data_IF_534426444822
#
_entry.id   IF_534426444822
#
_cell.length_a   1.000
_cell.length_b   1.000
_cell.length_c   1.000
_cell.angle_alpha   90.00
_cell.angle_beta   90.00
_cell.angle_gamma   90.00
#
_symmetry.space_group_name_H-M   'P 1'
#
loop_
_entity.id
_entity.type
_entity.pdbx_description
1 polymer ?
#
# COMPACT_ATOMS: atom_id res chain seq x y z
N UNK A 1 -2.67 21.57 -16.08
CA UNK A 1 -3.25 20.96 -17.46
C UNK A 1 -3.57 19.40 -16.69
N UNK A 2 -4.75 19.34 -16.56
CA UNK A 2 -5.57 18.27 -15.65
C UNK A 2 -5.30 16.41 -16.36
N UNK A 3 -5.06 16.83 -17.84
CA UNK A 3 -4.96 15.34 -18.53
C UNK A 3 -3.49 14.84 -18.40
N UNK A 4 -2.43 16.01 -18.37
CA UNK A 4 -1.32 15.67 -17.77
C UNK A 4 -0.85 15.15 -16.71
N UNK A 5 -1.78 15.63 -15.38
CA UNK A 5 -1.67 15.51 -13.87
C UNK A 5 -2.42 13.86 -13.79
N UNK A 6 -3.16 13.57 -14.51
CA UNK A 6 -3.97 12.43 -14.62
C UNK A 6 -2.82 11.16 -15.05
N UNK A 7 -2.47 11.47 -16.15
CA UNK A 7 -1.57 10.59 -16.83
C UNK A 7 -0.25 10.51 -15.77
N UNK A 8 0.04 11.17 -15.32
CA UNK A 8 1.04 10.92 -14.23
C UNK A 8 0.84 10.22 -13.14
N UNK A 9 -0.53 10.34 -12.82
CA UNK A 9 -1.18 9.70 -11.62
C UNK A 9 -1.03 8.30 -11.63
N UNK A 10 -1.87 8.43 -13.03
CA UNK A 10 -2.10 6.49 -13.68
C UNK A 10 -0.56 5.81 -13.80
N UNK A 11 0.48 6.62 -14.26
CA UNK A 11 1.71 6.11 -14.15
C UNK A 11 2.16 5.47 -13.02
N UNK A 12 1.90 6.38 -11.67
CA UNK A 12 2.81 6.11 -10.47
C UNK A 12 1.50 5.08 -10.01
N UNK A 13 0.10 4.71 -9.86
CA UNK A 13 -0.72 3.80 -10.14
C UNK A 13 -0.21 2.32 -10.60
N UNK A 14 0.23 2.61 -11.44
CA UNK A 14 0.77 1.11 -12.58
C UNK A 14 2.19 0.56 -11.96
N UNK A 15 3.05 2.10 -11.35
CA UNK A 15 4.10 1.59 -10.35
C UNK A 15 3.97 1.44 -9.29
N UNK A 16 2.29 1.26 -8.48
CA UNK A 16 2.18 0.49 -7.41
C UNK A 16 1.88 1.48 -6.07
N UNK A 17 2.05 2.51 -6.92
CA UNK A 17 2.03 4.12 -5.47
C UNK A 17 0.48 4.04 -5.09
N UNK A 18 0.47 3.47 -3.89
CA UNK A 18 -0.76 3.66 -3.16
C UNK A 18 -1.81 4.96 -3.25
N UNK A 19 -0.91 6.00 -2.79
CA UNK A 19 -1.61 7.47 -2.92
C UNK A 19 -2.47 8.38 -4.17
N UNK A 20 -1.58 7.37 -5.66
CA UNK A 20 -1.48 7.74 -6.64
C UNK A 20 -3.03 7.07 -6.95
N UNK A 21 -3.38 6.39 -6.62
CA UNK A 21 -4.49 5.05 -6.45
C UNK A 21 -5.87 6.31 -5.92
N UNK A 22 -5.51 6.19 -4.70
CA UNK A 22 -6.07 7.01 -3.92
C UNK A 22 -6.75 8.47 -4.47
N UNK A 23 -6.11 8.85 -4.89
CA UNK A 23 -6.58 10.42 -5.68
C UNK A 23 -7.20 10.02 -7.34
N UNK A 24 -6.72 8.86 -7.58
CA UNK A 24 -7.62 8.62 -9.09
C UNK A 24 -9.29 7.63 -8.25
N UNK A 25 -9.19 7.13 -7.40
CA UNK A 25 -10.15 7.25 -6.85
C UNK A 25 -11.49 7.95 -6.56
N UNK A 26 -10.47 9.05 -5.60
CA UNK A 26 -11.47 10.49 -5.61
C UNK A 26 -11.98 11.29 -6.87
N UNK A 27 -11.02 11.03 -7.94
CA UNK A 27 -11.27 12.02 -9.21
C UNK A 27 -12.74 11.14 -10.09
N UNK A 28 -12.42 9.99 -9.94
CA UNK A 28 -13.72 8.81 -9.99
C UNK A 28 -15.18 9.34 -9.48
N UNK A 29 -14.88 9.24 -8.05
CA UNK A 29 -15.94 9.54 -7.41
C UNK A 29 -16.78 11.07 -7.07
N UNK A 30 -15.78 12.03 -7.71
CA UNK A 30 -16.16 13.56 -8.39
C UNK A 30 -17.03 13.46 -9.14
N UNK A 31 -16.67 12.33 -10.28
CA UNK A 31 -17.17 12.31 -11.63
C UNK A 31 -18.37 11.26 -11.45
N UNK A 32 -18.87 10.83 -10.38
CA UNK A 32 -20.07 10.04 -10.25
C UNK A 32 -19.77 8.24 -10.44
N UNK A 33 -18.30 8.07 -10.99
CA UNK A 33 -18.17 7.25 -11.46
C UNK A 33 -17.79 5.75 -10.35
N UNK A 34 -18.77 5.75 -9.40
CA UNK A 34 -18.64 5.02 -8.00
C UNK A 34 -18.06 3.38 -8.06
N UNK A 35 -18.30 2.86 -9.36
CA UNK A 35 -17.95 1.45 -9.66
C UNK A 35 -16.44 1.45 -9.74
N UNK A 36 -16.07 2.42 -10.16
CA UNK A 36 -14.43 2.59 -10.80
C UNK A 36 -13.84 3.16 -9.50
N UNK A 37 -14.20 4.30 -9.02
CA UNK A 37 -13.48 4.45 -7.59
C UNK A 37 -13.25 3.51 -6.82
N UNK A 38 -14.56 2.85 -6.92
CA UNK A 38 -14.47 1.45 -5.63
C UNK A 38 -12.95 0.75 -5.96
N UNK A 39 -13.09 -0.05 -6.73
CA UNK A 39 -12.13 -0.48 -7.33
C UNK A 39 -10.82 0.40 -7.66
N UNK A 40 -10.45 1.59 -7.26
CA UNK A 40 -9.30 2.17 -7.29
C UNK A 40 -8.45 2.39 -5.58
N UNK A 41 -9.53 2.22 -4.85
CA UNK A 41 -9.97 1.91 -3.26
C UNK A 41 -9.11 1.17 -2.76
N UNK A 42 -9.96 -0.41 -2.84
CA UNK A 42 -9.42 -1.77 -2.71
C UNK A 42 -8.53 -2.23 -3.56
N UNK A 43 -7.54 -1.76 -4.53
CA UNK A 43 -6.45 -2.08 -4.83
C UNK A 43 -4.80 -1.16 -4.01
N UNK A 44 -5.56 0.18 -3.88
CA UNK A 44 -4.62 0.46 -2.82
C UNK A 44 -4.97 0.50 -1.44
N UNK A 45 -5.90 -0.48 -1.11
CA UNK A 45 -6.39 -0.88 0.78
C UNK A 45 -5.26 -1.97 0.42
N UNK A 46 -5.31 -3.15 -0.45
CA UNK A 46 -4.77 -4.06 -1.28
C UNK A 46 -3.20 -4.05 -0.85
N UNK A 47 -2.62 -2.55 -1.22
CA UNK A 47 -1.28 -2.27 -0.93
C UNK A 47 -0.30 -1.51 0.27
N UNK A 48 -1.36 -2.21 1.19
CA UNK A 48 -1.56 -1.38 2.57
C UNK A 48 -1.57 -0.09 3.03
N UNK A 49 -2.77 0.62 2.55
CA UNK A 49 -2.64 2.11 2.58
C UNK A 49 -4.32 2.36 3.18
N UNK A 50 -3.96 2.68 4.22
CA UNK A 50 -5.14 2.98 5.31
C UNK A 50 -6.16 3.74 4.69
N UNK A 51 -5.47 5.09 4.25
CA UNK A 51 -7.04 6.10 3.96
C UNK A 51 -7.89 5.43 2.90
N UNK A 52 -7.84 4.41 1.85
CA UNK A 52 -8.21 3.58 1.05
C UNK A 52 -9.05 2.45 1.18
N UNK A 53 -8.51 2.26 3.00
CA UNK A 53 -9.70 1.42 3.42
C UNK A 53 -11.00 1.80 4.05
N UNK A 54 -10.85 3.16 4.62
CA UNK A 54 -11.97 4.08 5.17
C UNK A 54 -12.84 4.50 4.30
N UNK A 55 -12.13 4.42 3.09
CA UNK A 55 -13.03 4.26 1.87
C UNK A 55 -14.22 3.61 1.78
N UNK A 56 -13.59 2.36 1.16
CA UNK A 56 -14.21 1.19 1.47
C UNK A 56 -14.95 0.54 2.32
N UNK A 57 -14.56 1.12 3.24
CA UNK A 57 -15.70 1.20 4.53
C UNK A 57 -16.73 1.71 5.01
N UNK A 58 -16.78 2.96 4.02
CA UNK A 58 -17.79 4.10 3.97
C UNK A 58 -18.83 3.49 2.78
N UNK A 59 -17.99 3.22 1.49
CA UNK A 59 -18.72 2.10 0.40
C UNK A 59 -19.92 0.95 0.99
N UNK A 60 -18.99 -0.28 1.37
CA UNK A 60 -19.84 -0.95 2.52
C UNK A 60 -20.82 -0.38 3.12
N UNK A 61 -20.47 0.86 3.79
CA UNK A 61 -22.04 1.27 4.21
C UNK A 61 -22.74 1.61 3.96
N UNK A 62 -22.79 2.73 2.65
CA UNK A 62 -23.58 3.14 1.46
C UNK A 62 -24.03 1.57 0.53
N UNK A 63 -24.13 0.46 1.09
CA UNK A 63 -24.30 -0.83 0.03
C UNK A 63 -23.63 -1.13 -1.70
N UNK A 64 -22.67 -0.18 -1.82
CA UNK A 64 -21.97 0.03 -3.18
C UNK A 64 -20.98 -1.59 -2.98
N UNK A 65 -20.08 -1.60 -1.86
CA UNK A 65 -19.25 -2.83 -1.84
C UNK A 65 -20.54 -4.09 -1.17
N UNK A 66 -19.64 -5.13 -1.40
CA UNK A 66 -20.21 -6.39 -0.94
C UNK A 66 -19.45 -7.11 0.52
N UNK A 67 -20.32 -7.23 1.41
CA UNK A 67 -19.38 -7.81 2.52
C UNK A 67 -17.93 -9.26 1.91
N UNK A 68 -18.01 -9.61 1.36
CA UNK A 68 -17.21 -10.28 0.54
C UNK A 68 -16.15 -9.58 0.21
N UNK A 69 -15.98 -8.44 -0.72
CA UNK A 69 -15.39 -7.80 -0.90
C UNK A 69 -14.42 -6.82 -0.21
N UNK A 70 -15.37 -6.55 0.66
CA UNK A 70 -14.79 -5.42 2.01
C UNK A 70 -13.63 -6.62 2.90
N UNK A 71 -14.19 -7.66 2.86
CA UNK A 71 -13.12 -8.34 3.99
C UNK A 71 -12.55 -9.02 3.07
N UNK A 72 -12.40 -9.14 1.92
CA UNK A 72 -11.21 -9.38 1.00
C UNK A 72 -10.21 -8.80 0.96
N UNK A 73 -10.59 -6.81 0.90
CA UNK A 73 -9.93 -5.81 0.89
C UNK A 73 -8.77 -5.44 2.30
N UNK A 74 -9.60 -6.04 3.20
CA UNK A 74 -9.29 -6.12 4.72
C UNK A 74 -8.17 -7.11 4.86
N UNK A 75 -8.04 -7.83 4.70
CA UNK A 75 -7.42 -9.00 4.78
C UNK A 75 -6.21 -8.69 3.99
N UNK A 76 -6.23 -8.36 2.51
CA UNK A 76 -5.17 -8.26 1.75
C UNK A 76 -4.40 -6.92 2.16
N UNK A 77 -5.20 -5.91 2.67
CA UNK A 77 -4.73 -4.33 3.05
C UNK A 77 -3.44 -5.19 4.66
N UNK A 78 -4.33 -6.08 5.50
CA UNK A 78 -3.30 -6.66 6.80
C UNK A 78 -2.00 -7.15 5.96
N UNK A 79 -2.22 -7.87 4.97
CA UNK A 79 -0.73 -9.07 4.37
C UNK A 79 0.06 -7.90 3.92
N UNK A 80 -0.46 -7.07 3.31
CA UNK A 80 0.18 -5.95 2.53
C UNK A 80 1.16 -5.09 3.71
N UNK A 81 0.95 -4.56 4.94
CA UNK A 81 1.21 -4.36 6.01
C UNK A 81 1.77 -4.78 6.75
N UNK A 82 1.48 -6.41 7.02
CA UNK A 82 2.93 -7.18 7.29
C UNK A 82 3.84 -7.41 6.85
N UNK A 83 3.40 -7.89 5.25
CA UNK A 83 4.64 -7.60 4.62
C UNK A 83 5.87 -6.64 3.85
N UNK A 84 5.21 -5.12 4.53
CA UNK A 84 6.13 -4.49 4.30
C UNK A 84 7.00 -4.22 6.17
N UNK A 85 6.49 -4.91 7.15
CA UNK A 85 6.91 -4.81 7.89
C UNK A 85 8.71 -5.59 8.29
N UNK A 86 8.06 -7.17 7.36
CA UNK A 86 9.17 -8.01 7.72
C UNK A 86 10.20 -7.77 6.75
N UNK A 87 10.37 -7.19 5.65
CA UNK A 87 11.32 -6.46 4.64
C UNK A 87 12.29 -5.47 5.53
N UNK A 88 11.62 -5.12 6.30
CA UNK A 88 12.62 -3.87 7.44
C UNK A 88 13.27 -4.94 8.76
N UNK A 89 12.58 -5.88 9.09
CA UNK A 89 13.14 -7.19 9.80
C UNK A 89 14.26 -7.73 9.21
N UNK A 90 14.56 -8.43 7.86
CA UNK A 90 15.67 -8.96 7.70
C UNK A 90 16.97 -7.81 7.37
N UNK A 91 16.63 -6.51 6.64
CA UNK A 91 17.44 -5.91 6.54
C UNK A 91 18.18 -5.04 8.05
N UNK A 92 17.19 -5.16 8.94
CA UNK A 92 17.98 -5.17 10.11
C UNK A 92 18.38 -6.05 11.25
N UNK A 93 18.87 -7.52 10.46
CA UNK A 93 18.90 -8.51 11.46
C UNK A 93 20.39 -8.51 10.12
N UNK A 94 21.00 -7.99 9.26
CA UNK A 94 21.85 -8.25 8.81
C UNK A 94 22.99 -7.29 8.76
N UNK A 95 22.34 -6.33 9.14
CA UNK A 95 23.46 -4.66 9.58
C UNK A 95 23.98 -4.88 10.89
N UNK A 96 23.65 -6.19 11.86
CA UNK A 96 23.93 -6.16 12.97
C UNK A 96 25.02 -7.31 13.51
N UNK A 97 25.20 -7.88 12.44
CA UNK A 97 26.42 -9.18 12.46
C UNK A 97 27.55 -9.43 11.76
N UNK A 98 28.14 -7.98 11.10
CA UNK A 98 28.78 -7.80 10.30
C UNK A 98 29.82 -7.09 10.83
N UNK A 99 29.63 -6.22 12.20
CA UNK A 99 30.59 -5.50 12.99
C UNK A 99 30.94 -5.91 14.19
N UNK A 100 31.15 -7.42 14.41
CA UNK A 100 31.76 -8.20 15.50
C UNK A 100 33.29 -9.02 15.31
N UNK A 101 33.66 -8.91 13.95
CA UNK A 101 34.91 -9.52 12.91
C UNK A 101 36.06 -9.15 13.20
N UNK A 102 35.90 -7.87 13.44
CA UNK A 102 37.83 -7.09 13.13
C UNK A 102 38.11 -6.66 14.48
N UNK A 103 38.25 -7.65 15.18
CA UNK A 103 38.20 -7.55 16.94
C UNK A 103 39.75 -8.31 17.49
N UNK A 104 41.04 -8.03 16.83
CA UNK A 104 42.32 -7.77 17.28
C UNK A 104 42.88 -9.25 17.65
N UNK A 105 43.02 -10.02 16.85
CA UNK A 105 44.18 -11.60 17.11
C UNK A 105 45.55 -10.76 16.81
N UNK A 106 46.02 -9.89 18.40
CA UNK A 106 47.78 -10.35 18.96
C UNK A 106 47.75 -10.69 19.68
N UNK A 107 47.81 -11.97 19.54
CA UNK A 107 48.36 -12.92 21.20
C UNK A 107 49.79 -13.26 20.65
N UNK A 108 50.61 -12.61 21.14
CA UNK A 108 52.10 -12.82 21.00
C UNK A 108 52.42 -13.91 22.33
N UNK A 109 52.97 -15.28 21.65
CA UNK A 109 53.76 -15.95 22.42
C UNK A 109 54.74 -16.67 21.50
#
# INVERSE_FOLDING_TARGET
DEKKEMHHLEKAAIGGHPAARYNLGVHDLNKGRMDRAVKHYIIAANLGHDASIQEVKDLYAKRFVCKEDFAAALRAHHAAVDAMKSPQREAAEEFGKDSAEDGFSLTIN
#
